data_IF_048375455653
#
_entry.id   IF_048375455653
#
_cell.length_a   1.000
_cell.length_b   1.000
_cell.length_c   1.000
_cell.angle_alpha   90.00
_cell.angle_beta   90.00
_cell.angle_gamma   90.00
#
_symmetry.space_group_name_H-M   'P 1'
#
loop_
_entity.id
_entity.type
_entity.pdbx_description
1 polymer ?
#
# COMPACT_ATOMS: atom_id res chain seq x y z
N UNK A 1 -39.67 -3.40 -7.21
CA UNK A 1 -40.04 -4.54 -7.54
C UNK A 1 -39.52 -5.33 -8.44
N UNK A 2 -37.79 -5.69 -8.82
CA UNK A 2 -37.69 -6.27 -10.40
C UNK A 2 -36.18 -7.19 -9.81
N UNK A 3 -36.51 -8.28 -9.12
CA UNK A 3 -35.53 -9.24 -8.47
C UNK A 3 -34.88 -10.18 -9.94
N UNK A 4 -33.61 -9.68 -9.73
CA UNK A 4 -32.38 -10.40 -11.10
C UNK A 4 -32.17 -11.66 -10.16
N UNK A 5 -32.24 -12.36 -10.47
CA UNK A 5 -32.13 -14.00 -10.37
C UNK A 5 -30.44 -13.86 -10.27
N UNK A 6 -29.94 -14.33 -9.47
CA UNK A 6 -28.26 -14.69 -8.94
C UNK A 6 -27.83 -16.32 -9.25
N UNK A 7 -27.56 -16.37 -10.07
CA UNK A 7 -27.07 -17.96 -10.62
C UNK A 7 -25.65 -18.17 -10.01
N UNK A 8 -25.72 -19.21 -9.33
CA UNK A 8 -24.71 -19.64 -8.06
C UNK A 8 -23.55 -20.10 -8.83
N UNK A 9 -22.48 -19.34 -9.19
CA UNK A 9 -21.01 -19.53 -9.25
C UNK A 9 -19.83 -18.68 -8.08
N UNK A 10 -19.64 -19.90 -7.08
CA UNK A 10 -17.88 -19.27 -6.24
C UNK A 10 -17.47 -17.73 -6.58
N UNK A 11 -16.81 -17.44 -5.54
CA UNK A 11 -15.80 -16.65 -4.95
C UNK A 11 -16.65 -15.25 -4.91
N UNK A 12 -17.16 -14.17 -3.90
CA UNK A 12 -16.71 -13.21 -4.18
C UNK A 12 -15.77 -12.29 -3.55
N UNK A 13 -15.08 -11.43 -4.23
CA UNK A 13 -14.08 -10.91 -4.82
C UNK A 13 -14.70 -9.05 -3.93
N UNK A 14 -14.23 -9.03 -2.75
CA UNK A 14 -14.35 -7.47 -2.60
C UNK A 14 -13.68 -6.71 -3.18
N UNK A 15 -13.68 -6.27 -4.60
CA UNK A 15 -13.61 -4.64 -4.88
C UNK A 15 -13.82 -3.53 -3.76
N UNK A 16 -12.40 -3.52 -3.16
CA UNK A 16 -12.65 -1.86 -2.73
C UNK A 16 -12.35 -0.88 -4.39
N UNK A 17 -13.29 -0.01 -5.00
CA UNK A 17 -13.18 0.89 -6.03
C UNK A 17 -11.99 1.65 -6.03
N UNK A 18 -10.89 1.37 -6.16
CA UNK A 18 -9.74 2.39 -5.91
C UNK A 18 -10.17 3.46 -7.21
N UNK A 19 -10.30 4.76 -6.50
CA UNK A 19 -9.97 5.84 -7.20
C UNK A 19 -8.49 6.06 -7.82
N UNK A 20 -8.60 5.48 -8.97
CA UNK A 20 -7.61 4.96 -9.98
C UNK A 20 -7.34 6.05 -10.78
N UNK A 21 -6.59 7.19 -10.37
CA UNK A 21 -5.72 7.77 -11.82
C UNK A 21 -5.24 6.96 -12.50
N UNK A 22 -5.33 7.04 -13.96
CA UNK A 22 -5.49 6.66 -14.97
C UNK A 22 -3.58 6.70 -15.13
N UNK A 23 -3.18 5.90 -14.93
CA UNK A 23 -1.43 6.06 -15.10
C UNK A 23 -0.39 5.94 -16.24
N UNK A 24 -1.95 5.68 -17.84
CA UNK A 24 -1.47 5.27 -18.90
C UNK A 24 -1.26 6.88 -19.85
N UNK A 25 -1.26 8.05 -18.76
CA UNK A 25 -0.78 9.11 -19.30
C UNK A 25 0.94 9.05 -19.78
N UNK A 26 1.01 9.14 -21.22
CA UNK A 26 2.57 9.29 -21.59
C UNK A 26 3.93 10.48 -20.98
N UNK A 27 3.17 11.10 -20.53
CA UNK A 27 3.43 12.63 -19.88
C UNK A 27 3.96 11.63 -18.36
N UNK A 28 3.37 11.40 -17.77
CA UNK A 28 4.04 10.65 -16.64
C UNK A 28 4.62 9.32 -16.92
N UNK A 29 4.65 8.48 -17.58
CA UNK A 29 5.99 7.64 -17.70
C UNK A 29 7.12 8.51 -18.03
N UNK A 30 6.90 9.44 -18.70
CA UNK A 30 8.44 9.92 -19.01
C UNK A 30 9.04 10.51 -17.74
N UNK A 31 8.59 11.04 -16.70
CA UNK A 31 8.58 11.68 -15.08
C UNK A 31 9.10 10.08 -14.69
N UNK A 32 8.41 8.63 -14.42
CA UNK A 32 8.42 7.94 -13.84
C UNK A 32 9.98 7.76 -13.86
N UNK A 33 10.61 7.67 -15.84
CA UNK A 33 11.97 6.90 -16.01
C UNK A 33 12.51 8.43 -15.85
N UNK A 34 12.78 9.94 -15.46
CA UNK A 34 13.23 10.42 -15.02
C UNK A 34 14.00 9.81 -13.66
N UNK A 35 12.66 9.67 -12.75
CA UNK A 35 13.35 9.26 -11.48
C UNK A 35 13.65 8.41 -11.51
N UNK A 36 13.20 7.46 -12.27
CA UNK A 36 13.99 6.04 -11.63
C UNK A 36 15.46 5.94 -12.13
N UNK A 37 15.79 7.04 -12.46
CA UNK A 37 17.67 7.13 -12.77
C UNK A 37 18.60 6.82 -11.55
N UNK A 38 19.17 5.56 -11.65
CA UNK A 38 20.12 5.38 -11.04
C UNK A 38 20.41 6.71 -10.31
N UNK A 39 20.90 7.09 -8.72
CA UNK A 39 21.17 7.78 -8.30
C UNK A 39 22.42 8.58 -8.91
N UNK A 40 23.02 9.49 -8.96
CA UNK A 40 24.55 10.05 -9.36
C UNK A 40 25.03 9.64 -8.36
N UNK A 41 26.42 9.01 -8.33
CA UNK A 41 27.34 8.64 -7.07
C UNK A 41 27.93 10.09 -6.79
N UNK A 42 27.89 10.96 -6.59
CA UNK A 42 27.90 12.25 -6.28
C UNK A 42 26.64 12.43 -5.23
N UNK A 43 25.73 11.82 -5.18
CA UNK A 43 24.31 12.63 -4.39
C UNK A 43 23.35 13.83 -5.58
N UNK A 44 22.65 13.91 -4.36
CA UNK A 44 21.95 15.24 -5.15
C UNK A 44 22.39 16.17 -4.47
N UNK A 45 23.13 17.69 -5.57
CA UNK A 45 23.45 18.81 -5.13
C UNK A 45 22.62 19.36 -5.26
N UNK A 46 21.73 20.66 -3.90
CA UNK A 46 20.76 21.12 -4.50
C UNK A 46 21.39 22.57 -5.00
N UNK A 47 22.71 23.26 -4.53
CA UNK A 47 23.39 24.38 -4.86
C UNK A 47 23.25 24.81 -6.55
N UNK A 48 22.87 23.73 -7.08
CA UNK A 48 22.96 23.89 -9.08
C UNK A 48 21.92 24.50 -9.52
N UNK A 49 20.57 24.83 -8.36
CA UNK A 49 19.21 25.10 -8.74
C UNK A 49 18.64 25.66 -7.41
N UNK A 50 19.57 26.32 -6.44
CA UNK A 50 19.35 27.06 -5.41
C UNK A 50 18.02 27.77 -4.91
N UNK A 51 18.09 28.56 -6.07
CA UNK A 51 17.51 29.93 -6.27
C UNK A 51 15.62 28.96 -6.34
N UNK A 52 15.91 27.96 -7.25
CA UNK A 52 14.29 27.24 -7.29
C UNK A 52 14.10 26.60 -6.01
N UNK A 53 14.79 26.23 -5.36
CA UNK A 53 14.61 25.31 -4.15
C UNK A 53 14.09 26.07 -2.95
N UNK A 54 14.60 27.09 -2.90
CA UNK A 54 14.37 28.49 -2.14
C UNK A 54 12.66 29.33 -2.17
N UNK A 55 12.75 28.66 -3.78
CA UNK A 55 10.70 29.56 -3.77
C UNK A 55 9.66 28.63 -3.92
N UNK A 56 10.58 27.55 -4.15
CA UNK A 56 9.23 26.51 -4.76
C UNK A 56 9.83 25.25 -4.51
N UNK A 57 8.63 23.86 -4.21
CA UNK A 57 9.23 22.29 -4.10
C UNK A 57 8.87 21.96 -5.93
N UNK A 58 10.07 20.62 -5.19
CA UNK A 58 10.30 19.49 -6.47
C UNK A 58 9.02 18.99 -6.13
N UNK A 59 8.78 18.58 -7.29
CA UNK A 59 7.36 17.13 -7.35
C UNK A 59 7.75 16.20 -6.68
N UNK A 60 8.84 15.70 -6.64
CA UNK A 60 9.26 14.68 -5.99
C UNK A 60 9.63 14.72 -4.45
N UNK A 61 9.78 15.98 -3.98
CA UNK A 61 10.40 16.20 -2.87
C UNK A 61 11.80 16.83 -2.28
N UNK A 62 12.04 16.05 -3.32
CA UNK A 62 13.93 16.56 -3.48
C UNK A 62 14.63 18.05 -2.74
N UNK A 63 15.34 18.36 -2.36
CA UNK A 63 16.10 19.69 -1.84
C UNK A 63 15.26 20.44 -0.67
N UNK A 64 14.16 19.87 -0.23
CA UNK A 64 13.30 20.04 0.79
C UNK A 64 14.25 20.89 2.20
N UNK A 65 14.84 19.38 2.60
CA UNK A 65 16.14 19.79 3.47
C UNK A 65 17.36 19.82 2.47
N UNK A 66 18.29 21.02 2.99
CA UNK A 66 19.35 21.45 1.64
C UNK A 66 20.70 20.13 1.98
N UNK A 67 20.73 20.40 3.58
CA UNK A 67 21.56 19.35 4.13
C UNK A 67 21.69 17.44 3.72
N UNK A 68 20.30 17.55 3.69
CA UNK A 68 19.72 15.77 3.73
C UNK A 68 18.73 16.03 2.48
N UNK A 69 19.16 15.84 1.11
CA UNK A 69 18.47 16.17 0.04
C UNK A 69 17.22 15.34 -0.55
N UNK A 70 17.26 13.78 0.26
CA UNK A 70 17.12 13.06 -0.20
C UNK A 70 15.58 12.66 1.20
N UNK A 71 15.66 13.75 2.23
CA UNK A 71 14.83 13.08 3.68
C UNK A 71 13.47 13.82 2.95
N UNK A 72 12.40 12.83 2.51
CA UNK A 72 10.92 12.96 2.72
C UNK A 72 10.87 13.25 1.13
N UNK A 73 11.87 12.71 0.47
CA UNK A 73 11.92 12.48 -1.19
C UNK A 73 11.10 11.55 -1.41
N UNK A 74 10.36 11.16 -2.61
CA UNK A 74 9.47 10.05 -2.82
C UNK A 74 10.07 8.74 -3.50
N UNK A 75 9.63 8.00 -3.88
CA UNK A 75 10.22 6.21 -3.97
C UNK A 75 11.81 6.32 -3.61
N UNK A 76 11.34 6.37 -1.98
CA UNK A 76 12.39 5.88 -1.18
C UNK A 76 11.54 5.14 -0.05
N UNK A 77 12.58 4.41 0.41
CA UNK A 77 12.38 3.42 1.60
C UNK A 77 12.24 4.19 2.46
N UNK A 78 11.05 3.83 3.57
CA UNK A 78 10.66 4.37 4.23
C UNK A 78 11.45 4.28 5.65
N UNK A 79 11.42 5.58 6.64
CA UNK A 79 12.54 5.47 7.63
C UNK A 79 11.75 4.52 8.76
N UNK A 80 12.74 3.62 9.88
CA UNK A 80 12.24 2.22 10.69
C UNK A 80 12.17 3.41 11.51
N UNK A 81 11.35 3.08 12.66
CA UNK A 81 11.24 3.64 13.98
C UNK A 81 11.84 2.71 14.97
N UNK A 82 11.82 1.43 14.65
CA UNK A 82 11.78 0.19 15.09
C UNK A 82 12.31 -0.95 14.25
N UNK A 83 13.51 -1.78 14.76
CA UNK A 83 13.89 -3.01 14.07
C UNK A 83 12.95 -3.84 13.16
N UNK A 84 13.26 -4.28 11.98
CA UNK A 84 12.55 -5.13 11.53
C UNK A 84 12.02 -6.21 12.33
N UNK A 85 11.40 -6.91 12.00
CA UNK A 85 10.85 -8.26 12.33
C UNK A 85 10.47 -9.24 11.35
N UNK A 86 10.97 -10.35 11.14
CA UNK A 86 10.92 -11.39 9.94
C UNK A 86 10.91 -12.69 10.34
N UNK A 87 10.45 -13.60 9.82
CA UNK A 87 10.16 -15.04 10.08
C UNK A 87 11.93 -15.59 9.95
N UNK A 88 12.61 -15.80 9.20
CA UNK A 88 13.39 -15.29 8.48
C UNK A 88 15.01 -14.59 8.66
N UNK A 89 14.81 -13.45 9.63
CA UNK A 89 15.55 -12.41 9.89
C UNK A 89 15.39 -11.57 8.96
N UNK A 90 15.35 -11.98 7.61
CA UNK A 90 15.68 -11.44 6.12
C UNK A 90 14.78 -10.46 5.60
N UNK A 91 13.30 -11.17 5.58
CA UNK A 91 12.36 -10.33 4.65
C UNK A 91 11.07 -10.98 4.65
N UNK A 92 10.90 -12.29 5.55
CA UNK A 92 9.77 -13.45 5.34
C UNK A 92 8.68 -12.78 5.94
N UNK A 93 7.40 -12.37 5.97
CA UNK A 93 6.55 -11.74 6.82
C UNK A 93 6.63 -12.72 7.50
N UNK A 94 6.32 -12.31 9.44
CA UNK A 94 6.36 -13.14 10.04
C UNK A 94 4.89 -14.37 10.47
N UNK A 95 5.70 -15.46 11.08
CA UNK A 95 4.20 -16.63 10.72
C UNK A 95 4.01 -16.85 8.67
N UNK A 96 5.21 -16.61 8.13
CA UNK A 96 5.21 -17.33 6.94
C UNK A 96 6.10 -18.98 6.52
N UNK A 97 7.12 -18.80 7.10
CA UNK A 97 7.10 -20.59 7.62
C UNK A 97 7.02 -21.28 8.60
N UNK A 98 7.16 -20.37 10.23
CA UNK A 98 6.70 -20.45 11.39
C UNK A 98 5.53 -20.81 11.71
N UNK A 99 4.66 -21.15 11.43
CA UNK A 99 3.31 -20.95 11.50
C UNK A 99 2.72 -20.61 12.97
N UNK A 100 3.00 -19.52 13.51
CA UNK A 100 3.40 -19.21 15.42
C UNK A 100 2.24 -18.35 15.47
N UNK A 101 1.30 -17.79 14.26
CA UNK A 101 0.30 -16.73 14.34
C UNK A 101 -1.03 -17.11 13.71
N UNK A 102 -1.97 -16.57 14.41
CA UNK A 102 -3.54 -17.02 13.58
C UNK A 102 -3.28 -15.94 12.35
N UNK A 103 -4.20 -16.58 11.33
CA UNK A 103 -4.05 -15.84 10.31
C UNK A 103 -5.09 -14.66 10.16
N UNK A 104 -4.42 -13.87 9.37
CA UNK A 104 -5.19 -12.03 8.93
C UNK A 104 -6.77 -12.24 9.09
N UNK A 105 -7.47 -13.07 7.93
CA UNK A 105 -8.48 -13.66 8.63
C UNK A 105 -9.42 -14.28 9.48
N UNK A 106 -8.95 -15.20 9.94
CA UNK A 106 -9.04 -15.76 11.45
C UNK A 106 -8.69 -14.55 12.80
N UNK A 107 -7.99 -14.04 12.37
CA UNK A 107 -8.22 -12.66 13.25
C UNK A 107 -9.02 -11.40 13.72
N UNK A 108 -9.34 -11.24 11.90
CA UNK A 108 -10.61 -10.35 11.71
C UNK A 108 -12.10 -11.24 11.99
N UNK A 109 -12.25 -12.31 11.79
CA UNK A 109 -13.29 -12.91 11.97
C UNK A 109 -13.55 -13.09 13.66
N UNK A 110 -12.95 -12.93 14.22
CA UNK A 110 -13.14 -13.18 16.06
C UNK A 110 -12.81 -12.30 16.78
N UNK A 111 -12.10 -11.23 16.02
CA UNK A 111 -12.36 -9.57 16.55
C UNK A 111 -12.75 -8.33 16.00
N UNK A 112 -13.06 -8.32 14.89
CA UNK A 112 -13.80 -6.88 14.31
C UNK A 112 -14.99 -7.98 13.33
N UNK A 113 -15.23 -8.89 13.05
CA UNK A 113 -16.48 -9.03 12.25
C UNK A 113 -17.84 -8.25 13.67
N UNK A 114 -18.58 -7.66 12.89
CA UNK A 114 -19.63 -6.75 13.21
C UNK A 114 -20.62 -6.90 12.11
N UNK A 115 -21.78 -7.32 12.68
CA UNK A 115 -23.04 -6.48 11.66
C UNK A 115 -23.63 -5.46 12.11
N UNK A 116 -23.18 -4.59 13.31
CA UNK A 116 -23.40 -3.28 13.58
C UNK A 116 -22.85 -2.23 12.50
N UNK A 117 -23.98 -1.76 12.02
CA UNK A 117 -23.57 -0.24 11.48
C UNK A 117 -23.39 0.80 13.02
N UNK A 118 -22.56 1.03 13.20
CA UNK A 118 -22.59 2.37 13.84
C UNK A 118 -22.36 4.16 13.60
N UNK A 119 -22.91 4.97 13.85
CA UNK A 119 -23.13 5.93 13.11
C UNK A 119 -22.46 7.11 14.03
N UNK A 120 -21.63 7.98 14.03
CA UNK A 120 -20.99 9.43 14.86
C UNK A 120 -22.06 10.35 14.29
N UNK A 121 -22.48 10.67 16.07
CA UNK A 121 -23.11 11.84 15.80
C UNK A 121 -22.78 13.22 15.88
N UNK A 122 -21.10 13.26 16.12
CA UNK A 122 -20.32 14.77 15.88
C UNK A 122 -19.86 14.58 14.60
N UNK A 123 -19.37 13.73 13.41
CA UNK A 123 -18.53 13.47 12.98
C UNK A 123 -19.37 13.14 11.52
N UNK A 124 -19.21 13.93 10.43
CA UNK A 124 -19.97 13.72 9.15
C UNK A 124 -18.77 12.45 7.85
N UNK A 125 -19.21 11.79 7.13
CA UNK A 125 -18.59 11.26 6.16
C UNK A 125 -17.30 11.71 5.96
N UNK A 126 -17.23 13.37 5.56
CA UNK A 126 -16.30 13.95 5.21
C UNK A 126 -15.04 13.44 5.73
N UNK A 127 -14.79 13.52 7.39
CA UNK A 127 -13.87 12.84 8.06
C UNK A 127 -13.09 11.80 7.32
N UNK A 128 -14.03 10.81 7.53
CA UNK A 128 -12.64 9.57 6.79
C UNK A 128 -12.60 9.70 5.49
N UNK A 129 -13.61 10.59 4.55
CA UNK A 129 -13.01 10.72 3.04
C UNK A 129 -11.36 11.57 3.12
N UNK A 130 -11.75 12.88 4.29
CA UNK A 130 -10.34 13.55 4.37
C UNK A 130 -9.19 12.29 4.63
N UNK A 131 -9.43 11.75 5.93
CA UNK A 131 -8.37 11.06 6.06
C UNK A 131 -7.68 10.21 4.80
N UNK A 132 -8.30 9.59 4.28
CA UNK A 132 -7.90 8.74 3.05
C UNK A 132 -6.96 9.73 2.32
N UNK A 133 -7.82 11.11 2.24
CA UNK A 133 -6.67 11.99 1.24
C UNK A 133 -5.40 11.89 1.50
N UNK A 134 -5.55 12.75 3.08
CA UNK A 134 -4.04 12.88 3.55
C UNK A 134 -3.31 11.45 3.62
N UNK A 135 -3.88 10.46 3.63
CA UNK A 135 -2.76 9.53 3.55
C UNK A 135 -2.40 8.84 2.47
N UNK A 136 -2.93 9.59 1.40
CA UNK A 136 -2.74 9.24 0.22
C UNK A 136 -1.49 10.36 -0.27
N UNK A 137 -1.86 11.32 0.12
CA UNK A 137 -0.59 12.27 -0.29
C UNK A 137 0.71 12.04 0.10
N UNK A 138 0.37 11.55 1.57
CA UNK A 138 1.83 11.09 2.78
C UNK A 138 2.40 9.29 2.03
N UNK A 139 1.86 8.86 1.81
CA UNK A 139 2.46 7.48 1.43
C UNK A 139 2.10 6.36 0.26
N UNK A 140 2.42 5.80 -0.26
CA UNK A 140 2.02 4.74 -0.91
C UNK A 140 3.27 3.72 -1.27
N UNK A 141 2.75 2.35 -0.87
CA UNK A 141 3.50 1.21 -1.40
C UNK A 141 3.16 1.09 -2.24
N UNK A 142 4.05 0.59 -3.41
CA UNK A 142 3.97 -0.24 -4.69
C UNK A 142 3.58 -1.92 -4.24
N UNK A 143 3.24 -2.94 -4.74
CA UNK A 143 2.74 -3.91 -4.53
C UNK A 143 3.03 -4.71 -5.76
N UNK A 144 3.53 -5.85 -6.00
CA UNK A 144 4.64 -6.30 -6.78
C UNK A 144 2.78 -7.07 -7.71
N UNK A 145 2.87 -7.21 -8.86
CA UNK A 145 1.40 -7.34 -9.75
C UNK A 145 1.16 -8.32 -9.24
N UNK A 146 -0.55 -8.59 -8.93
CA UNK A 146 -1.43 -9.83 -8.42
C UNK A 146 -1.28 -11.06 -9.41
N UNK A 147 -1.19 -10.80 -10.82
CA UNK A 147 -1.06 -11.72 -12.07
C UNK A 147 0.27 -12.62 -11.12
N UNK A 148 1.29 -12.21 -10.74
CA UNK A 148 2.28 -13.39 -10.58
C UNK A 148 1.88 -14.50 -9.15
N UNK A 149 1.11 -14.12 -8.54
CA UNK A 149 0.24 -15.07 -7.53
C UNK A 149 -0.88 -15.66 -7.90
N UNK A 150 -1.11 -16.44 -9.23
CA UNK A 150 -2.45 -17.19 -9.64
C UNK A 150 -2.44 -18.36 -8.46
N UNK A 151 -1.79 -18.78 -7.83
CA UNK A 151 -1.79 -20.30 -6.73
C UNK A 151 -2.11 -19.65 -5.43
N UNK A 152 -2.63 -20.81 -4.94
CA UNK A 152 -3.25 -20.71 -3.13
C UNK A 152 -1.99 -20.96 -2.39
N UNK A 153 -0.76 -21.25 -2.68
CA UNK A 153 0.26 -21.73 -2.31
C UNK A 153 1.22 -20.57 -1.94
N UNK A 154 1.87 -20.34 -1.04
CA UNK A 154 3.19 -19.17 -0.67
C UNK A 154 4.34 -19.22 -1.83
N UNK A 155 4.22 -18.90 -2.50
CA UNK A 155 5.37 -17.91 -3.24
C UNK A 155 6.82 -16.60 -2.51
N UNK A 156 7.63 -17.90 -2.14
CA UNK A 156 8.54 -17.00 -1.45
C UNK A 156 8.62 -15.56 -1.62
N UNK A 157 8.75 -14.82 -0.88
CA UNK A 157 9.35 -13.39 -1.16
C UNK A 157 8.38 -12.68 -2.32
N UNK A 158 7.37 -13.09 -2.53
CA UNK A 158 6.52 -12.86 -3.55
C UNK A 158 4.88 -12.79 -3.33
N UNK A 159 3.82 -13.95 -2.86
CA UNK A 159 3.03 -13.76 -2.61
C UNK A 159 2.48 -14.97 -1.00
N UNK A 160 2.39 -14.22 -0.16
CA UNK A 160 1.61 -14.30 1.16
C UNK A 160 -0.17 -14.24 1.49
N UNK A 161 -0.39 -15.97 0.65
CA UNK A 161 -1.40 -16.22 0.73
C UNK A 161 -2.36 -16.34 2.49
N UNK A 162 -3.79 -15.43 2.28
CA UNK A 162 -4.25 -15.71 3.76
C UNK A 162 -4.88 -16.94 3.69
N UNK A 163 -4.53 -17.84 4.00
CA UNK A 163 -5.72 -19.12 4.55
C UNK A 163 -6.76 -18.55 4.79
N UNK A 164 -8.03 -19.37 4.66
CA UNK A 164 -9.32 -19.33 5.15
C UNK A 164 -9.38 -21.15 5.91
N UNK A 165 -10.02 -20.69 7.13
CA UNK A 165 -10.04 -22.01 7.80
C UNK A 165 -11.37 -22.47 6.97
N UNK A 166 -12.09 -23.57 7.55
CA UNK A 166 -13.19 -24.52 7.49
C UNK A 166 -14.09 -23.98 8.01
N UNK A 167 -13.78 -23.34 9.32
CA UNK A 167 -14.83 -22.62 10.40
C UNK A 167 -15.14 -21.01 9.39
N UNK A 168 -14.25 -20.74 8.71
CA UNK A 168 -14.66 -19.58 7.90
C UNK A 168 -16.44 -19.90 7.15
N UNK A 169 -17.05 -18.95 7.72
CA UNK A 169 -18.33 -18.86 6.59
C UNK A 169 -18.37 -18.39 5.40
N UNK A 170 -16.81 -18.20 4.65
CA UNK A 170 -17.17 -17.53 3.46
C UNK A 170 -16.01 -19.23 2.86
N UNK A 171 -15.51 -20.13 3.80
CA UNK A 171 -15.32 -21.40 3.14
C UNK A 171 -15.66 -22.13 1.81
N UNK A 172 -16.68 -21.80 1.71
CA UNK A 172 -17.90 -23.15 0.90
C UNK A 172 -18.14 -22.69 -0.55
#
# INVERSE_FOLDING_TARGET
MHRKSFHRHSTTVVMVTKFSVNFNDLEFKIEILRFLRPLSPAGVDCNKNLCYHLMYRTLDGTCNNLEKPMQGAAFRQYIRHFPPMYDDGVGEPISSIKISRPTARESNRVMLSSAQSVVHDKFNNLMMQFGQFMSHDMAKTTLQPSAQCTSCNPIKSKCMPILITPSDPNSS
#
